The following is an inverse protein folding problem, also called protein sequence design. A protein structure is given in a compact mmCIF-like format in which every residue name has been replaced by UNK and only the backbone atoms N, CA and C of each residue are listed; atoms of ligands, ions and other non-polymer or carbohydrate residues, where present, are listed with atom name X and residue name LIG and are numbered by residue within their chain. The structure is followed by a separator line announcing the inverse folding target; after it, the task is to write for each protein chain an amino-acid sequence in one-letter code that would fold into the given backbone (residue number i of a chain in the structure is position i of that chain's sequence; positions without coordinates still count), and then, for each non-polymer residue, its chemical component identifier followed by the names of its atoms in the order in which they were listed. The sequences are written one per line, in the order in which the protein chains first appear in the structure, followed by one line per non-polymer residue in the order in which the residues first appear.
data_IF_222259286423
#
_entry.id   IF_222259286423
#
_cell.length_a   1.000
_cell.length_b   1.000
_cell.length_c   1.000
_cell.angle_alpha   90.00
_cell.angle_beta   90.00
_cell.angle_gamma   90.00
#
_symmetry.space_group_name_H-M   'P 1'
#
loop_
_entity.id
_entity.type
_entity.pdbx_description
1 polymer ?
#
# COMPACT_ATOMS: atom_id res chain seq x y z
N UNK A 1 35.57 -9.25 52.57
CA UNK A 1 35.64 -9.93 51.41
C UNK A 1 34.18 -10.05 51.00
N UNK A 2 34.10 -9.94 49.48
CA UNK A 2 32.89 -9.96 48.29
C UNK A 2 31.72 -10.16 48.75
N UNK A 3 30.58 -9.43 47.75
CA UNK A 3 30.66 -9.34 46.50
C UNK A 3 29.45 -7.98 46.55
N UNK A 4 29.24 -6.97 46.27
CA UNK A 4 28.11 -6.22 45.26
C UNK A 4 28.06 -6.92 44.37
N UNK A 5 26.56 -7.34 43.99
CA UNK A 5 25.88 -7.82 43.15
C UNK A 5 24.83 -6.58 42.71
N UNK A 6 25.40 -5.89 42.10
CA UNK A 6 24.66 -4.93 40.92
C UNK A 6 23.77 -5.38 39.49
N UNK A 7 22.67 -5.64 39.88
CA UNK A 7 21.89 -6.42 38.46
C UNK A 7 21.57 -4.69 37.38
N UNK A 8 22.48 -4.98 36.48
CA UNK A 8 22.27 -3.83 35.75
C UNK A 8 21.28 -4.56 34.79
N UNK A 9 19.71 -3.89 35.19
CA UNK A 9 18.74 -4.43 34.34
C UNK A 9 18.73 -3.56 33.06
N UNK A 10 19.18 -3.99 31.80
CA UNK A 10 19.49 -2.62 30.55
C UNK A 10 17.89 -3.00 29.96
N UNK A 11 16.89 -1.97 30.07
CA UNK A 11 15.43 -1.77 29.62
C UNK A 11 15.74 -1.56 28.27
N UNK A 12 15.90 -2.71 27.31
CA UNK A 12 15.74 -2.89 26.19
C UNK A 12 14.17 -1.43 25.71
N UNK A 13 14.89 -0.42 25.19
CA UNK A 13 14.02 0.58 24.59
C UNK A 13 13.73 -0.13 23.43
N UNK A 14 12.71 -0.83 23.43
CA UNK A 14 11.42 -0.90 21.62
C UNK A 14 11.22 0.32 21.67
N UNK A 15 11.97 0.83 19.85
CA UNK A 15 11.22 2.05 19.87
C UNK A 15 10.19 1.75 19.22
N UNK A 16 8.92 1.89 19.86
CA UNK A 16 7.61 2.12 19.28
C UNK A 16 7.76 2.59 18.20
N UNK A 17 7.02 2.59 17.14
CA UNK A 17 7.17 3.40 15.94
C UNK A 17 5.89 4.48 16.22
N UNK A 18 5.63 5.15 16.62
CA UNK A 18 4.81 6.15 17.03
C UNK A 18 3.98 6.43 15.37
N UNK A 19 2.49 5.50 15.67
CA UNK A 19 1.78 5.76 15.01
C UNK A 19 1.64 7.98 14.47
N UNK A 20 1.55 8.28 13.02
CA UNK A 20 1.44 9.10 12.43
C UNK A 20 0.33 9.57 13.37
N UNK A 21 0.10 10.78 14.33
CA UNK A 21 -1.20 11.13 14.22
C UNK A 21 -1.67 11.63 12.56
N UNK A 22 -2.80 11.28 12.77
CA UNK A 22 -3.86 11.87 11.58
C UNK A 22 -4.31 13.39 11.72
N UNK A 23 -4.07 14.25 10.56
CA UNK A 23 -4.19 14.11 9.05
C UNK A 23 -2.52 13.76 9.40
N UNK A 24 -2.05 13.25 7.73
CA UNK A 24 -0.68 12.47 7.41
C UNK A 24 -1.20 13.67 5.82
N UNK A 25 -0.23 14.34 5.57
CA UNK A 25 0.05 14.83 4.10
C UNK A 25 1.39 14.35 4.11
N UNK A 26 1.23 13.89 2.52
CA UNK A 26 2.41 13.32 1.79
C UNK A 26 2.86 13.86 0.40
N UNK A 27 4.31 14.37 -0.29
CA UNK A 27 3.57 14.80 -1.23
C UNK A 27 3.74 13.60 -2.17
N UNK A 28 3.31 13.86 -3.48
CA UNK A 28 3.04 12.43 -4.64
C UNK A 28 3.17 13.21 -5.83
N UNK A 29 4.34 13.35 -6.51
CA UNK A 29 4.06 13.47 -8.07
C UNK A 29 4.66 14.81 -7.51
N UNK A 30 4.57 15.84 -6.37
CA UNK A 30 4.74 16.94 -6.09
C UNK A 30 3.51 17.79 -6.01
N UNK A 31 2.40 17.03 -5.55
CA UNK A 31 0.71 17.21 -5.43
C UNK A 31 0.92 16.88 -3.98
N UNK A 32 0.61 17.57 -2.77
CA UNK A 32 0.55 17.32 -1.60
C UNK A 32 -1.13 16.40 -1.55
N UNK A 33 -1.21 15.56 -1.15
CA UNK A 33 -2.34 13.96 -0.76
C UNK A 33 -2.57 14.33 0.97
N UNK A 34 -3.31 14.64 1.04
CA UNK A 34 -3.96 14.91 2.74
C UNK A 34 -4.69 13.35 3.12
N UNK A 35 -4.44 12.49 4.03
CA UNK A 35 -4.87 11.44 4.36
C UNK A 35 -5.25 11.68 6.05
N UNK A 36 -6.65 11.72 6.64
CA UNK A 36 -6.88 11.35 7.84
C UNK A 36 -7.63 10.40 8.49
N UNK A 37 -6.86 9.34 7.95
CA UNK A 37 -7.13 7.82 8.28
C UNK A 37 -6.34 7.26 7.95
N UNK A 38 -6.05 5.91 8.45
CA UNK A 38 -5.36 4.93 7.38
C UNK A 38 -6.40 4.20 6.38
N UNK A 39 -6.03 4.14 5.64
CA UNK A 39 -7.03 3.48 4.42
C UNK A 39 -6.91 2.18 5.20
N UNK A 40 -8.20 1.53 4.66
CA UNK A 40 -9.15 0.64 4.76
C UNK A 40 -9.42 -0.41 3.64
N UNK A 41 -9.85 0.64 2.53
CA UNK A 41 -9.52 -0.41 1.47
C UNK A 41 -8.73 -0.06 0.04
N UNK A 42 -7.35 -0.72 0.32
CA UNK A 42 -6.28 -0.31 -0.68
C UNK A 42 -6.71 -1.55 -2.03
N UNK A 43 -6.65 -0.57 -3.11
CA UNK A 43 -6.03 -1.66 -4.44
C UNK A 43 -4.97 -1.24 -4.66
N UNK A 44 -3.53 -2.06 -4.85
CA UNK A 44 -2.23 -2.17 -4.52
C UNK A 44 -1.91 -2.21 -6.11
N UNK A 45 -0.88 -1.90 -7.15
CA UNK A 45 -0.48 -2.19 -8.58
C UNK A 45 0.80 -2.63 -8.14
N UNK A 46 1.24 -3.36 -8.86
CA UNK A 46 2.35 -4.00 -9.27
C UNK A 46 2.95 -5.00 -7.74
N UNK A 47 3.79 -5.73 -8.35
CA UNK A 47 4.71 -6.69 -7.17
C UNK A 47 5.54 -6.25 -6.65
N UNK A 48 6.43 -5.16 -6.89
CA UNK A 48 7.40 -4.78 -5.53
C UNK A 48 6.54 -4.21 -4.46
N UNK A 49 5.25 -2.94 -5.14
CA UNK A 49 4.32 -2.18 -3.80
C UNK A 49 3.69 -3.46 -3.28
N UNK A 50 2.89 -4.27 -3.97
CA UNK A 50 2.21 -5.47 -2.77
C UNK A 50 3.62 -6.43 -1.95
N UNK A 51 4.46 -6.25 -2.33
CA UNK A 51 5.88 -7.24 -1.70
C UNK A 51 5.73 -6.02 -0.47
N UNK A 52 5.90 -4.60 -0.85
CA UNK A 52 6.12 -3.73 0.76
C UNK A 52 4.82 -3.47 1.53
N UNK A 53 3.48 -4.06 0.85
CA UNK A 53 2.59 -3.85 2.07
C UNK A 53 2.42 -5.10 2.31
N UNK A 54 3.17 -6.10 2.65
CA UNK A 54 2.87 -7.57 2.43
C UNK A 54 3.84 -7.51 4.00
N UNK A 55 5.33 -6.72 3.44
CA UNK A 55 6.31 -6.33 4.41
C UNK A 55 5.95 -5.44 5.73
N UNK A 56 4.76 -4.75 5.45
CA UNK A 56 4.55 -4.04 6.40
C UNK A 56 2.93 -4.37 7.30
N UNK A 57 2.93 -6.04 7.25
CA UNK A 57 1.42 -6.67 7.34
C UNK A 57 0.59 -5.74 7.13
N UNK A 58 -0.07 -5.52 5.92
CA UNK A 58 -1.34 -4.57 5.84
C UNK A 58 -2.09 -5.47 4.33
N UNK A 59 -2.18 -6.58 4.72
CA UNK A 59 -2.80 -7.41 4.34
C UNK A 59 -4.39 -7.69 4.29
N UNK A 60 -4.51 -7.26 5.59
CA UNK A 60 -6.19 -6.58 5.93
C UNK A 60 -6.62 -5.99 5.38
N UNK A 61 -5.81 -4.68 5.04
CA UNK A 61 -6.15 -3.44 3.96
C UNK A 61 -6.55 -3.50 2.53
N UNK A 62 -6.13 -4.46 2.24
CA UNK A 62 -6.20 -4.40 0.77
C UNK A 62 -7.35 -5.08 0.35
N UNK A 63 -7.70 -4.87 -0.36
CA UNK A 63 -9.69 -5.47 -1.34
C UNK A 63 -8.69 -5.97 -3.03
N UNK A 64 -7.79 -5.52 -3.41
CA UNK A 64 -7.15 -5.92 -4.83
C UNK A 64 -5.80 -6.06 -5.36
N UNK A 65 -5.28 -6.65 -5.65
CA UNK A 65 -4.10 -6.42 -6.64
C UNK A 65 -4.43 -6.23 -8.23
N UNK A 66 -3.47 -5.07 -8.53
CA UNK A 66 -3.44 -5.02 -9.90
C UNK A 66 -1.67 -5.17 -10.76
N UNK A 67 -1.58 -5.44 -12.13
CA UNK A 67 -0.48 -5.40 -13.18
C UNK A 67 0.57 -6.35 -12.17
N UNK A 68 -0.09 -7.33 -11.72
CA UNK A 68 1.13 -8.72 -11.49
C UNK A 68 1.47 -9.74 -12.81
N UNK A 69 0.26 -10.40 -13.37
CA UNK A 69 0.67 -11.78 -14.06
C UNK A 69 0.60 -11.55 -15.31
N UNK A 70 0.31 -10.26 -15.35
CA UNK A 70 0.61 -9.59 -17.48
C UNK A 70 2.00 -9.40 -17.42
N UNK A 71 2.51 -8.45 -16.46
CA UNK A 71 4.17 -8.45 -16.42
C UNK A 71 4.96 -9.67 -15.69
N UNK A 72 4.54 -10.42 -14.99
CA UNK A 72 5.81 -11.02 -13.78
C UNK A 72 5.26 -12.62 -13.65
N UNK A 73 6.03 -13.45 -13.06
CA UNK A 73 5.61 -14.53 -12.73
C UNK A 73 5.55 -14.20 -10.91
N UNK A 74 4.38 -14.74 -10.61
CA UNK A 74 3.83 -14.36 -8.89
C UNK A 74 5.40 -15.95 -8.43
N UNK A 75 5.59 -15.90 -7.71
CA UNK A 75 6.63 -17.23 -6.72
C UNK A 75 6.13 -17.33 -5.57
N UNK A 76 5.94 -18.47 -5.21
CA UNK A 76 5.34 -19.22 -4.11
C UNK A 76 5.30 -18.78 -2.90
N UNK A 77 6.11 -17.98 -2.42
CA UNK A 77 6.38 -17.10 -1.15
C UNK A 77 5.16 -15.81 -1.66
N UNK A 78 5.15 -15.05 -2.71
CA UNK A 78 4.36 -14.22 -2.95
C UNK A 78 2.97 -14.56 -3.00
N UNK A 79 2.79 -15.94 -3.26
CA UNK A 79 1.19 -16.43 -3.24
C UNK A 79 0.70 -16.63 -2.04
N UNK A 80 1.61 -17.29 -1.27
CA UNK A 80 1.32 -17.52 0.05
C UNK A 80 1.21 -16.20 1.25
N UNK A 81 1.97 -15.05 0.78
CA UNK A 81 1.80 -13.79 1.10
C UNK A 81 0.35 -13.21 1.01
N UNK A 82 -0.26 -13.04 -0.39
CA UNK A 82 -0.83 -12.87 -0.59
C UNK A 82 -2.26 -13.33 -0.35
N UNK A 83 -1.97 -14.83 0.09
CA UNK A 83 -3.18 -15.43 0.55
C UNK A 83 -4.49 -15.35 -0.48
N UNK A 84 -5.93 -15.03 -0.10
CA UNK A 84 -6.99 -14.47 -0.49
C UNK A 84 -7.21 -12.98 -1.30
N UNK A 85 -5.91 -12.44 -1.32
CA UNK A 85 -6.76 -11.03 -2.06
C UNK A 85 -6.44 -11.53 -3.43
N UNK A 86 -7.22 -11.01 -4.30
CA UNK A 86 -7.51 -11.61 -5.50
C UNK A 86 -6.41 -10.49 -6.02
N UNK A 87 -6.30 -10.63 -7.86
CA UNK A 87 -5.68 -10.30 -8.41
C UNK A 87 -6.94 -9.21 -9.50
N UNK A 88 -7.24 -8.12 -9.50
CA UNK A 88 -8.40 -7.51 -10.32
C UNK A 88 -7.91 -7.69 -11.51
N UNK A 89 -7.04 -6.97 -12.00
CA UNK A 89 -6.71 -6.28 -13.42
C UNK A 89 -5.03 -7.37 -13.46
N UNK A 90 -4.97 -8.25 -14.52
CA UNK A 90 -3.32 -8.91 -14.74
C UNK A 90 -2.25 -7.41 -15.02
N UNK A 91 -2.23 -6.57 -15.73
CA UNK A 91 -2.19 -5.32 -16.48
C UNK A 91 -2.74 -4.13 -15.54
N UNK A 92 -2.79 -2.82 -16.79
CA UNK A 92 -3.79 -1.94 -16.48
C UNK A 92 -5.40 -2.16 -15.55
N UNK A 93 -5.82 -1.50 -14.74
CA UNK A 93 -7.31 -1.47 -14.24
C UNK A 93 -8.24 -0.97 -15.15
N UNK A 94 -9.56 -1.28 -15.49
CA UNK A 94 -10.21 -0.18 -16.08
C UNK A 94 -10.73 0.56 -14.53
N UNK A 95 -11.54 1.58 -14.98
CA UNK A 95 -12.23 2.33 -14.37
C UNK A 95 -13.57 1.56 -13.19
N UNK A 96 -13.90 1.14 -14.27
CA UNK A 96 -14.93 0.13 -13.34
C UNK A 96 -14.75 -0.93 -12.71
N UNK A 97 -13.48 -2.01 -13.00
CA UNK A 97 -12.57 -2.80 -12.07
C UNK A 97 -12.58 -2.07 -10.96
N UNK A 98 -11.99 -1.13 -10.90
CA UNK A 98 -11.67 -0.05 -9.53
C UNK A 98 -12.69 0.07 -8.72
N UNK A 99 -13.78 0.89 -9.21
CA UNK A 99 -15.08 0.81 -8.65
C UNK A 99 -15.69 -0.01 -7.90
N UNK A 100 -15.81 -0.97 -8.47
CA UNK A 100 -16.45 -2.56 -8.16
C UNK A 100 -15.87 -3.33 -7.01
N UNK A 101 -14.32 -2.95 -6.71
CA UNK A 101 -13.56 -2.88 -5.53
C UNK A 101 -14.20 -2.53 -4.36
N UNK A 102 -14.53 -1.56 -4.40
CA UNK A 102 -14.95 0.01 -3.52
C UNK A 102 -13.45 0.56 -3.03
N UNK A 103 -12.73 0.96 -3.15
CA UNK A 103 -11.54 1.10 -2.68
C UNK A 103 -11.30 2.73 -1.66
N UNK A 104 -10.70 2.66 -1.06
CA UNK A 104 -10.53 4.43 -0.49
C UNK A 104 -8.97 4.53 -0.91
N UNK A 105 -8.28 3.61 -1.13
CA UNK A 105 -6.60 3.81 -1.78
C UNK A 105 -6.27 3.20 -2.74
N UNK A 106 -5.55 3.80 -3.94
CA UNK A 106 -4.88 3.53 -4.82
C UNK A 106 -3.83 3.37 -4.85
N UNK A 107 -2.75 2.37 -4.57
CA UNK A 107 -1.19 2.67 -4.58
C UNK A 107 -0.98 2.20 -6.18
N UNK A 108 -0.25 3.29 -6.77
CA UNK A 108 0.57 2.53 -8.37
C UNK A 108 1.38 3.51 -8.78
N UNK A 109 1.95 3.50 -10.10
CA UNK A 109 2.52 4.05 -10.96
C UNK A 109 2.00 4.27 -12.44
N UNK A 110 2.51 4.97 -12.74
CA UNK A 110 2.69 5.84 -14.64
C UNK A 110 3.04 4.77 -15.36
N UNK A 111 2.59 4.38 -16.03
CA UNK A 111 3.12 3.76 -17.20
C UNK A 111 2.86 1.88 -17.09
N UNK A 112 2.60 1.70 -15.90
CA UNK A 112 2.57 0.23 -15.66
C UNK A 112 1.45 -0.12 -14.39
N UNK A 113 0.53 1.07 -13.86
CA UNK A 113 -0.79 0.69 -13.20
C UNK A 113 -1.50 1.89 -13.88
N UNK A 114 -1.24 2.97 -14.19
CA UNK A 114 -2.04 3.95 -14.91
C UNK A 114 -1.73 4.58 -16.33
N UNK A 115 -2.48 5.36 -16.90
CA UNK A 115 -1.94 5.77 -18.36
C UNK A 115 -1.89 7.31 -18.10
N UNK A 116 -0.89 8.23 -18.78
CA UNK A 116 -0.89 9.72 -19.15
C UNK A 116 -2.24 9.86 -20.27
N UNK A 117 -3.18 10.39 -19.39
CA UNK A 117 -4.52 11.06 -20.27
C UNK A 117 -5.49 9.84 -20.57
N UNK A 118 -4.88 8.43 -19.32
CA UNK A 118 -5.86 7.47 -19.32
C UNK A 118 -7.49 7.76 -18.40
N UNK A 119 -8.21 6.70 -18.56
CA UNK A 119 -9.28 7.06 -17.33
C UNK A 119 -9.17 6.80 -16.21
N UNK A 120 -8.00 5.83 -15.36
CA UNK A 120 -7.42 5.97 -14.57
C UNK A 120 -6.04 6.60 -14.24
N UNK A 121 -7.23 7.63 -13.39
CA UNK A 121 -5.98 9.28 -13.05
C UNK A 121 -6.45 9.50 -11.35
N UNK A 122 -5.45 10.15 -11.03
CA UNK A 122 -5.42 10.63 -8.97
C UNK A 122 -6.84 11.61 -9.17
N UNK A 123 -6.90 12.45 -10.37
CA UNK A 123 -8.02 13.21 -10.80
C UNK A 123 -8.71 12.88 -11.01
N UNK A 124 -9.19 12.06 -11.70
CA UNK A 124 -10.54 10.47 -11.87
C UNK A 124 -11.13 10.37 -10.62
N UNK A 125 -9.93 9.37 -10.57
CA UNK A 125 -10.28 9.08 -8.68
C UNK A 125 -10.53 9.65 -7.62
N UNK A 126 -10.03 10.74 -7.55
CA UNK A 126 -10.80 11.78 -6.00
C UNK A 126 -12.41 11.97 -6.15
N UNK A 127 -12.71 11.91 -7.89
CA UNK A 127 -14.14 11.75 -7.44
C UNK A 127 -15.04 10.93 -7.32
N UNK A 128 -14.10 9.57 -6.89
CA UNK A 128 -15.26 8.82 -6.25
C UNK A 128 -14.67 8.48 -4.62
N UNK A 129 -14.14 9.12 -4.38
CA UNK A 129 -13.09 9.58 -3.03
C UNK A 129 -12.04 8.69 -3.09
N UNK A 130 -11.53 7.87 -3.94
CA UNK A 130 -10.25 7.16 -4.08
C UNK A 130 -9.24 8.19 -4.07
N UNK A 131 -8.11 7.99 -3.25
CA UNK A 131 -7.00 8.95 -2.86
C UNK A 131 -5.88 7.83 -3.45
N UNK A 132 -4.69 8.88 -4.21
CA UNK A 132 -4.01 7.82 -4.85
C UNK A 132 -2.62 8.25 -4.31
N UNK A 133 -1.59 7.57 -4.26
CA UNK A 133 -0.26 7.83 -3.60
C UNK A 133 0.27 6.81 -5.42
N UNK A 134 1.33 7.94 -6.02
CA UNK A 134 1.68 7.60 -6.95
C UNK A 134 3.09 7.34 -6.72
N UNK A 135 3.90 5.73 -6.70
CA UNK A 135 5.28 5.60 -6.84
C UNK A 135 6.16 6.45 -7.72
N UNK A 136 6.91 6.96 -7.03
CA UNK A 136 7.86 7.98 -7.95
C UNK A 136 9.64 7.40 -8.41
#
# INVERSE_FOLDING_TARGET
MKKLFISLLSVLSASVASAADFPVTIESCGTPVTFSGPPKRAVINDLNMAEMAFALDLQDRIVGLTGISGWYKMTPEFKKAMGSIPELAPKYPTLETLLAAEPDFFFAGWNYGMKVGGEVTPDTLSKYGIKTFVLE
#
